data_IF_245123037993
#
_entry.id   IF_245123037993
#
_cell.length_a   1.000
_cell.length_b   1.000
_cell.length_c   1.000
_cell.angle_alpha   90.00
_cell.angle_beta   90.00
_cell.angle_gamma   90.00
#
_symmetry.space_group_name_H-M   'P 1'
#
loop_
_entity.id
_entity.type
_entity.pdbx_description
1 polymer ?
#
# COMPACT_ATOMS: atom_id res chain seq x y z
N UNK A 1 -6.99 -2.21 66.26
CA UNK A 1 -7.60 -1.83 65.55
C UNK A 1 -6.62 -0.67 64.79
N UNK A 2 -5.97 -1.17 63.73
CA UNK A 2 -5.08 0.12 63.07
C UNK A 2 -6.17 0.30 61.69
N UNK A 3 -5.73 1.56 61.67
CA UNK A 3 -6.60 2.20 60.56
C UNK A 3 -6.01 2.14 59.28
N UNK A 4 -6.00 1.64 58.29
CA UNK A 4 -5.37 1.65 57.05
C UNK A 4 -5.39 2.69 56.31
N UNK A 5 -5.23 3.78 56.07
CA UNK A 5 -5.42 5.03 55.26
C UNK A 5 -5.09 4.82 53.54
N UNK A 6 -5.71 4.26 52.65
CA UNK A 6 -5.00 3.80 51.37
C UNK A 6 -5.09 5.10 51.26
N UNK A 7 -3.60 5.08 50.48
CA UNK A 7 -2.62 6.11 49.88
C UNK A 7 -3.36 6.03 48.77
N UNK A 8 -4.43 7.13 48.16
CA UNK A 8 -4.32 6.82 46.23
C UNK A 8 -3.20 8.00 45.82
N UNK A 9 -2.08 6.89 44.87
CA UNK A 9 -1.57 7.09 43.99
C UNK A 9 -1.85 7.74 42.81
N UNK A 10 -2.20 8.59 42.58
CA UNK A 10 -2.40 9.21 41.22
C UNK A 10 -1.58 8.97 40.22
N UNK A 11 -1.25 8.00 39.44
CA UNK A 11 -0.51 7.73 38.25
C UNK A 11 -0.81 9.10 37.55
N UNK A 12 -0.37 10.28 37.52
CA UNK A 12 0.02 11.63 36.64
C UNK A 12 1.29 10.70 35.73
N UNK A 13 0.92 10.58 34.60
CA UNK A 13 1.11 9.98 33.41
C UNK A 13 2.56 11.08 33.45
N UNK A 14 3.26 11.01 33.49
CA UNK A 14 4.88 12.02 33.94
C UNK A 14 4.98 12.14 32.34
N UNK A 15 4.30 13.19 31.72
CA UNK A 15 4.69 13.51 30.02
C UNK A 15 6.42 14.04 30.32
N UNK A 16 6.91 12.96 29.85
CA UNK A 16 8.68 12.73 29.62
C UNK A 16 8.20 13.66 28.52
N UNK A 17 9.38 14.77 28.59
CA UNK A 17 9.61 15.71 27.22
C UNK A 17 10.73 15.14 26.91
N UNK A 18 10.31 14.64 25.50
CA UNK A 18 11.40 13.69 24.66
C UNK A 18 12.87 14.78 24.41
N UNK A 19 13.51 14.13 24.22
CA UNK A 19 15.19 14.69 23.77
C UNK A 19 14.97 15.26 22.45
N UNK A 20 15.49 16.03 22.95
CA UNK A 20 15.28 17.76 21.41
C UNK A 20 15.93 16.70 20.08
N UNK A 21 17.04 15.60 19.97
CA UNK A 21 17.74 14.92 19.37
C UNK A 21 16.88 14.10 18.88
N UNK A 22 15.98 13.25 19.64
CA UNK A 22 15.39 12.16 19.12
C UNK A 22 13.89 12.34 18.45
N UNK A 23 13.66 13.74 18.39
CA UNK A 23 12.36 14.53 17.99
C UNK A 23 12.15 14.84 16.53
N UNK A 24 13.50 15.23 16.45
CA UNK A 24 13.76 15.06 15.10
C UNK A 24 14.00 14.31 14.09
N UNK A 25 14.80 13.61 14.26
CA UNK A 25 14.67 11.69 13.83
C UNK A 25 13.20 11.14 13.63
N UNK A 26 12.34 11.31 14.73
CA UNK A 26 11.38 10.92 14.83
C UNK A 26 9.95 11.54 13.79
N UNK A 27 10.07 12.68 13.63
CA UNK A 27 9.51 13.56 12.32
C UNK A 27 10.06 13.38 10.91
N UNK A 28 11.42 12.89 11.13
CA UNK A 28 11.84 12.90 9.43
C UNK A 28 11.97 11.40 9.17
N UNK A 29 11.11 10.09 9.86
CA UNK A 29 11.22 9.39 9.82
C UNK A 29 9.26 9.19 9.47
N UNK A 30 8.76 9.33 10.43
CA UNK A 30 6.93 10.33 9.93
C UNK A 30 6.76 10.54 8.41
N UNK A 31 7.60 11.76 8.02
CA UNK A 31 7.64 12.41 6.98
C UNK A 31 7.46 11.40 5.97
N UNK A 32 9.09 11.06 5.79
CA UNK A 32 9.25 9.55 4.96
C UNK A 32 8.28 8.71 5.07
N UNK A 33 7.51 8.61 5.83
CA UNK A 33 6.59 7.52 5.53
C UNK A 33 5.29 7.53 4.83
N UNK A 34 4.70 9.00 5.01
CA UNK A 34 4.00 9.59 4.83
C UNK A 34 4.11 9.98 3.58
N UNK A 35 5.33 10.18 2.81
CA UNK A 35 5.90 10.46 1.50
C UNK A 35 5.78 9.24 0.47
N UNK A 36 6.76 8.39 1.17
CA UNK A 36 5.98 6.53 1.01
C UNK A 36 4.50 6.38 0.52
N UNK A 37 3.50 6.52 1.46
CA UNK A 37 2.71 5.96 1.80
C UNK A 37 1.93 6.44 0.48
N UNK A 38 2.04 8.44 0.12
CA UNK A 38 1.32 9.00 -0.95
C UNK A 38 1.58 8.59 -2.07
N UNK A 39 3.30 8.23 -2.38
CA UNK A 39 3.65 7.53 -3.84
C UNK A 39 3.22 6.38 -3.91
N UNK A 40 2.70 5.55 -2.67
CA UNK A 40 2.42 4.14 -3.00
C UNK A 40 0.59 4.64 -3.45
N UNK A 41 -0.19 5.37 -2.92
CA UNK A 41 -1.16 5.87 -3.31
C UNK A 41 -1.36 6.05 -4.52
N UNK A 42 -0.23 6.86 -5.56
CA UNK A 42 -0.05 7.60 -6.42
C UNK A 42 -0.21 6.40 -7.77
N UNK A 43 1.07 5.25 -7.12
CA UNK A 43 1.46 4.51 -8.52
C UNK A 43 -0.05 3.63 -8.16
N UNK A 44 -1.02 3.55 -7.22
CA UNK A 44 -1.57 2.54 -6.76
C UNK A 44 -2.81 2.89 -7.71
N UNK A 45 -3.18 4.40 -8.20
CA UNK A 45 -4.21 4.90 -9.02
C UNK A 45 -3.91 4.60 -10.28
N UNK A 46 -2.66 4.74 -10.93
CA UNK A 46 -1.94 4.69 -12.05
C UNK A 46 -2.63 3.05 -12.19
N UNK A 47 -2.00 2.26 -11.60
CA UNK A 47 -2.22 0.59 -12.34
C UNK A 47 -3.69 0.67 -12.44
N UNK A 48 -4.71 0.77 -11.12
CA UNK A 48 -6.18 0.82 -11.43
C UNK A 48 -6.49 1.52 -13.02
N UNK A 49 -6.25 2.96 -13.33
CA UNK A 49 -6.28 3.58 -14.44
C UNK A 49 -6.31 2.74 -15.31
N UNK A 50 -4.41 2.80 -15.53
CA UNK A 50 -4.40 1.74 -16.80
C UNK A 50 -5.11 0.37 -17.10
N UNK A 51 -5.14 -0.22 -15.88
CA UNK A 51 -5.92 -1.83 -15.95
C UNK A 51 -7.27 -1.65 -16.61
N UNK A 52 -7.50 -0.52 -15.80
CA UNK A 52 -9.47 -0.09 -15.92
C UNK A 52 -9.46 0.66 -17.65
N UNK A 53 -8.57 0.96 -17.85
CA UNK A 53 -9.04 1.38 -19.83
C UNK A 53 -8.63 0.36 -20.77
N UNK A 54 -7.96 -0.55 -20.52
CA UNK A 54 -7.36 -1.65 -20.96
C UNK A 54 -8.48 -2.74 -21.06
N UNK A 55 -9.15 -3.02 -19.68
CA UNK A 55 -10.46 -3.47 -19.66
C UNK A 55 -11.44 -3.04 -20.62
N UNK A 56 -11.85 -1.87 -19.76
CA UNK A 56 -13.20 -0.99 -20.51
C UNK A 56 -12.84 -1.43 -22.79
N UNK A 57 -11.52 -0.67 -22.83
CA UNK A 57 -11.18 -0.98 -24.67
C UNK A 57 -11.87 -2.34 -25.05
N UNK A 58 -11.54 -3.28 -23.87
CA UNK A 58 -11.91 -4.81 -24.26
C UNK A 58 -12.95 -5.06 -24.22
N UNK A 59 -14.21 -4.97 -22.97
CA UNK A 59 -15.25 -4.73 -23.27
C UNK A 59 -15.99 -4.00 -24.61
N UNK A 60 -15.53 -3.09 -24.79
CA UNK A 60 -16.51 -2.65 -26.06
C UNK A 60 -15.96 -2.48 -26.98
N UNK A 61 -14.48 -3.59 -27.15
CA UNK A 61 -14.24 -3.98 -28.72
C UNK A 61 -14.76 -5.25 -28.91
N UNK A 62 -14.99 -6.24 -28.22
CA UNK A 62 -15.43 -7.59 -28.32
C UNK A 62 -17.16 -7.50 -28.50
N UNK A 63 -17.06 -8.22 -29.87
CA UNK A 63 -17.78 -8.52 -30.53
C UNK A 63 -18.64 -9.95 -30.39
N UNK A 64 -19.32 -10.07 -29.72
CA UNK A 64 -20.28 -11.89 -29.69
C UNK A 64 -20.01 -12.60 -30.52
N UNK A 65 -20.14 -13.55 -30.47
CA UNK A 65 -20.21 -14.86 -31.42
C UNK A 65 -21.46 -15.00 -32.46
N UNK A 66 -22.27 -13.87 -32.23
CA UNK A 66 -23.74 -13.47 -32.75
C UNK A 66 -23.22 -12.47 -34.15
N UNK A 67 -22.02 -11.83 -33.94
CA UNK A 67 -21.61 -10.95 -35.58
C UNK A 67 -20.75 -11.75 -36.17
N UNK A 68 -20.98 -12.76 -36.97
CA UNK A 68 -19.72 -13.76 -37.99
C UNK A 68 -18.56 -13.26 -38.37
N UNK A 69 -18.38 -11.73 -38.04
CA UNK A 69 -16.95 -11.19 -37.90
C UNK A 69 -15.63 -12.23 -37.35
N UNK A 70 -14.26 -12.00 -38.06
CA UNK A 70 -13.50 -12.77 -37.45
C UNK A 70 -13.41 -11.68 -35.65
N UNK A 71 -13.26 -12.70 -34.99
CA UNK A 71 -13.47 -11.70 -33.71
C UNK A 71 -11.87 -11.19 -33.76
N UNK A 72 -11.92 -9.52 -33.06
CA UNK A 72 -10.50 -9.02 -33.22
C UNK A 72 -10.00 -9.43 -31.85
N UNK A 73 -10.50 -10.21 -30.89
CA UNK A 73 -9.83 -11.07 -29.80
C UNK A 73 -9.97 -12.94 -29.94
N UNK A 74 -9.18 -12.96 -29.23
CA UNK A 74 -9.09 -14.75 -28.99
C UNK A 74 -9.97 -15.18 -28.54
N UNK A 75 -10.80 -16.27 -28.63
CA UNK A 75 -11.86 -16.90 -27.89
C UNK A 75 -11.54 -17.35 -26.64
N UNK A 76 -10.13 -18.37 -26.31
CA UNK A 76 -9.80 -18.52 -24.92
C UNK A 76 -9.09 -17.21 -24.60
N UNK A 77 -9.38 -16.53 -23.50
CA UNK A 77 -9.22 -15.29 -23.43
C UNK A 77 -8.86 -14.77 -22.08
N UNK A 78 -7.72 -14.77 -21.29
CA UNK A 78 -7.37 -15.46 -19.49
C UNK A 78 -7.60 -13.47 -18.95
N UNK A 79 -8.52 -13.12 -18.77
CA UNK A 79 -8.99 -11.69 -18.16
C UNK A 79 -8.58 -11.54 -16.89
N UNK A 80 -8.52 -12.95 -16.00
CA UNK A 80 -8.21 -12.84 -14.68
C UNK A 80 -7.15 -12.45 -14.08
N UNK A 81 -5.61 -12.19 -14.36
CA UNK A 81 -4.84 -11.20 -14.30
C UNK A 81 -5.04 -9.74 -14.04
N UNK A 82 -5.74 -8.83 -15.27
CA UNK A 82 -6.70 -7.51 -15.29
C UNK A 82 -7.49 -7.66 -14.36
N UNK A 83 -7.68 -8.65 -14.14
CA UNK A 83 -9.15 -7.86 -12.54
C UNK A 83 -8.36 -8.33 -11.60
N UNK A 84 -7.51 -8.97 -11.44
CA UNK A 84 -7.14 -9.09 -10.19
C UNK A 84 -6.06 -8.02 -9.93
N UNK A 85 -5.42 -7.04 -10.83
CA UNK A 85 -4.41 -5.92 -10.68
C UNK A 85 -5.82 -4.78 -10.57
N UNK A 86 -6.48 -4.83 -10.75
CA UNK A 86 -7.57 -3.82 -10.92
C UNK A 86 -8.21 -3.78 -9.46
N UNK A 87 -8.68 -4.78 -8.47
CA UNK A 87 -9.06 -5.26 -7.73
C UNK A 87 -8.04 -5.59 -6.50
N UNK A 88 -6.83 -5.62 -6.66
CA UNK A 88 -5.88 -5.31 -5.58
C UNK A 88 -5.54 -3.92 -5.65
N UNK A 89 -5.22 -3.12 -6.97
CA UNK A 89 -4.73 -1.32 -7.00
C UNK A 89 -6.16 -0.95 -6.16
N UNK A 90 -7.09 -1.20 -6.21
CA UNK A 90 -8.42 -0.58 -5.38
C UNK A 90 -8.25 -0.53 -3.92
N UNK A 91 -7.65 -1.85 -3.55
CA UNK A 91 -7.32 -2.38 -2.12
C UNK A 91 -6.31 -1.50 -1.58
N UNK A 92 -5.11 -1.48 -2.57
CA UNK A 92 -4.26 -0.60 -2.02
C UNK A 92 -4.72 1.18 -2.03
N UNK A 93 -5.12 1.51 -3.02
CA UNK A 93 -5.91 3.17 -2.69
C UNK A 93 -6.59 3.15 -1.77
N UNK A 94 -7.60 2.28 -1.22
CA UNK A 94 -8.56 2.27 0.21
C UNK A 94 -7.33 2.48 1.33
N UNK A 95 -6.19 1.56 1.44
CA UNK A 95 -5.73 1.31 2.67
C UNK A 95 -4.64 2.25 2.72
N UNK A 96 -4.09 2.85 1.52
CA UNK A 96 -3.41 4.05 1.79
C UNK A 96 -3.90 5.03 2.02
N UNK A 97 -5.46 5.63 1.50
CA UNK A 97 -5.76 6.55 1.95
C UNK A 97 -6.38 6.93 3.32
N UNK A 98 -6.70 5.62 3.64
CA UNK A 98 -6.87 5.42 5.44
C UNK A 98 -5.78 5.74 5.79
N UNK A 99 -4.78 4.90 5.38
CA UNK A 99 -3.45 5.66 6.21
C UNK A 99 -2.90 7.01 6.78
N UNK A 100 -3.02 7.43 5.31
CA UNK A 100 -3.04 9.38 4.99
C UNK A 100 -4.22 10.31 5.60
N UNK A 101 -5.46 9.79 5.70
CA UNK A 101 -6.31 10.25 6.44
C UNK A 101 -6.58 10.27 8.31
N UNK A 102 -5.79 9.17 8.88
CA UNK A 102 -5.47 9.16 9.83
C UNK A 102 -4.11 9.73 10.40
N UNK A 103 -3.35 10.18 9.63
CA UNK A 103 -2.11 10.67 9.66
C UNK A 103 -2.42 12.21 9.95
N UNK A 104 -3.19 12.74 8.94
CA UNK A 104 -3.87 14.12 9.15
C UNK A 104 -5.23 14.39 10.16
N UNK A 105 -6.15 13.77 10.48
CA UNK A 105 -6.74 14.04 11.47
C UNK A 105 -6.35 13.87 12.71
N UNK A 106 -6.80 14.90 13.56
CA UNK A 106 -5.82 14.76 14.50
C UNK A 106 -6.66 14.42 16.05
N UNK A 107 -7.91 14.02 15.38
CA UNK A 107 -9.20 13.22 16.70
C UNK A 107 -8.44 11.56 16.47
N UNK A 108 -7.94 11.70 15.22
CA UNK A 108 -7.49 10.01 15.24
C UNK A 108 -6.16 9.83 15.42
N UNK A 109 -5.42 10.85 15.39
CA UNK A 109 -4.10 10.70 15.88
C UNK A 109 -3.70 11.08 16.95
N UNK A 110 -4.20 11.46 17.93
CA UNK A 110 -4.49 11.75 19.64
C UNK A 110 -4.88 10.25 20.28
N UNK A 111 -5.25 9.26 19.74
CA UNK A 111 -5.66 7.86 19.81
C UNK A 111 -4.58 6.64 19.51
N UNK A 112 -3.23 7.00 20.28
CA UNK A 112 -2.71 6.15 20.00
C UNK A 112 -2.87 4.49 19.47
N UNK A 113 -3.47 4.20 20.21
CA UNK A 113 -4.39 2.83 19.80
C UNK A 113 -4.32 2.61 18.40
N UNK A 114 -5.35 3.31 17.80
CA UNK A 114 -5.80 2.96 16.44
C UNK A 114 -4.69 3.59 15.56
N UNK A 115 -3.80 5.14 15.86
CA UNK A 115 -2.71 5.51 14.88
C UNK A 115 -2.09 4.30 14.82
N UNK A 116 -1.69 3.52 16.13
CA UNK A 116 -0.06 2.48 15.69
C UNK A 116 -1.02 1.01 14.86
N UNK A 117 -2.31 0.82 15.29
CA UNK A 117 -2.62 -0.18 14.54
C UNK A 117 -3.33 -0.22 12.95
N UNK A 118 -3.85 1.03 12.85
CA UNK A 118 -4.16 1.35 11.02
C UNK A 118 -2.87 1.26 10.35
N UNK A 119 -2.08 2.43 11.23
CA UNK A 119 -0.57 2.50 10.66
C UNK A 119 0.12 0.99 10.32
N UNK A 120 0.00 0.30 10.85
CA UNK A 120 0.80 -1.72 10.92
C UNK A 120 -0.06 -1.97 9.52
N UNK A 121 -1.38 -2.23 9.97
CA UNK A 121 -2.63 -3.02 9.25
C UNK A 121 -3.06 -2.35 7.46
N UNK A 122 -2.44 -1.29 7.46
CA UNK A 122 -2.49 -0.96 6.37
C UNK A 122 -1.87 -0.97 5.01
N UNK A 123 -0.24 -1.17 5.42
CA UNK A 123 0.77 -1.23 4.48
C UNK A 123 0.78 -2.68 4.60
N UNK A 124 0.49 -3.57 5.55
CA UNK A 124 0.18 -5.03 5.52
C UNK A 124 -0.43 -6.11 4.59
N UNK A 125 -1.72 -5.00 4.67
CA UNK A 125 -2.81 -4.80 3.74
C UNK A 125 -2.26 -5.14 2.20
N UNK A 126 -1.89 -3.73 1.65
CA UNK A 126 -1.53 -3.03 0.61
C UNK A 126 -0.62 -3.96 0.20
N UNK A 127 0.92 -4.84 1.16
CA UNK A 127 1.94 -5.69 0.58
C UNK A 127 1.39 -6.98 0.12
N UNK A 128 0.01 -7.84 0.84
CA UNK A 128 -0.78 -8.77 0.67
C UNK A 128 -1.50 -8.66 -0.93
N UNK A 129 -1.78 -7.46 -1.04
CA UNK A 129 -2.75 -6.99 -2.39
C UNK A 129 -1.65 -6.96 -3.50
N UNK A 130 -0.43 -6.94 -3.26
CA UNK A 130 0.62 -6.37 -3.94
C UNK A 130 1.12 -8.06 -4.88
N UNK A 131 1.26 -8.68 -3.48
CA UNK A 131 1.83 -10.31 -3.23
C UNK A 131 0.68 -10.66 -4.30
N UNK A 132 -0.58 -10.97 -3.98
CA UNK A 132 -1.63 -11.42 -4.74
C UNK A 132 -1.45 -11.05 -6.07
N UNK A 133 -1.60 -9.80 -6.30
CA UNK A 133 -1.57 -9.39 -7.81
C UNK A 133 -0.49 -9.66 -9.00
N UNK A 134 1.02 -10.19 -8.16
CA UNK A 134 1.62 -10.09 -8.76
C UNK A 134 2.13 -11.88 -9.25
N UNK A 135 1.40 -12.66 -8.73
CA UNK A 135 1.20 -14.21 -8.61
C UNK A 135 0.07 -14.46 -9.21
N UNK A 136 -0.85 -13.86 -9.21
CA UNK A 136 -1.94 -14.20 -10.42
C UNK A 136 -1.01 -13.77 -11.66
N UNK A 137 -0.43 -12.78 -11.56
CA UNK A 137 -0.02 -12.19 -12.58
C UNK A 137 1.08 -13.41 -13.58
N UNK A 138 2.03 -13.66 -12.41
CA UNK A 138 2.90 -14.64 -13.19
C UNK A 138 2.54 -16.37 -12.93
N UNK A 139 1.73 -16.33 -12.16
CA UNK A 139 1.14 -18.06 -11.71
C UNK A 139 0.55 -18.08 -12.45
N UNK A 140 -0.70 -17.57 -12.83
CA UNK A 140 -1.73 -17.57 -13.98
C UNK A 140 -1.07 -17.86 -15.40
N UNK A 141 -0.57 -16.47 -15.77
CA UNK A 141 0.46 -16.39 -16.90
C UNK A 141 0.89 -17.36 -17.32
N UNK A 142 1.66 -18.58 -16.64
CA UNK A 142 1.87 -19.62 -16.74
C UNK A 142 1.85 -20.38 -17.75
N UNK A 143 0.33 -20.22 -18.58
CA UNK A 143 -0.27 -20.99 -19.31
C UNK A 143 0.63 -21.06 -20.78
N UNK A 144 1.28 -21.27 -21.70
CA UNK A 144 1.60 -20.81 -23.05
C UNK A 144 0.75 -21.03 -24.09
N UNK A 145 -0.74 -21.87 -23.69
CA UNK A 145 -1.83 -22.40 -24.81
C UNK A 145 -3.22 -21.16 -24.93
N UNK A 146 -3.03 -19.95 -23.68
CA UNK A 146 -4.00 -18.77 -23.56
C UNK A 146 -3.15 -17.28 -23.31
N UNK A 147 -3.72 -16.34 -24.73
CA UNK A 147 -3.48 -15.36 -24.75
C UNK A 147 -3.93 -14.86 -23.27
N UNK A 148 -3.36 -13.58 -22.69
CA UNK A 148 -3.69 -12.62 -21.87
C UNK A 148 -3.32 -11.20 -22.61
N UNK A 149 -4.54 -10.16 -21.66
CA UNK A 149 -4.87 -8.58 -22.04
C UNK A 149 -3.46 -7.82 -22.89
N UNK A 150 -2.55 -8.42 -21.73
CA UNK A 150 -1.18 -8.03 -22.01
C UNK A 150 -0.32 -8.76 -23.17
N UNK A 151 0.29 -10.01 -23.34
CA UNK A 151 0.43 -10.56 -24.66
C UNK A 151 -0.08 -10.13 -25.69
N UNK A 152 -1.58 -9.99 -25.77
CA UNK A 152 -2.34 -10.03 -27.39
C UNK A 152 -1.60 -8.96 -27.67
N UNK A 153 -2.04 -7.55 -27.10
CA UNK A 153 -1.76 -6.38 -27.49
C UNK A 153 -0.77 -5.93 -27.78
N UNK A 154 0.25 -6.58 -26.89
CA UNK A 154 1.48 -6.44 -27.12
C UNK A 154 2.28 -7.00 -28.30
N UNK A 155 1.93 -8.46 -29.02
CA UNK A 155 2.52 -9.27 -30.29
C UNK A 155 1.26 -8.24 -31.26
N UNK A 156 0.33 -7.45 -31.04
CA UNK A 156 -0.30 -6.75 -32.26
C UNK A 156 0.20 -5.63 -31.92
N UNK A 157 1.22 -5.04 -31.27
CA UNK A 157 1.53 -3.55 -30.30
C UNK A 157 1.95 -2.58 -31.88
N UNK A 158 2.50 -3.30 -33.17
CA UNK A 158 3.36 -2.94 -34.07
C UNK A 158 1.94 -2.80 -35.43
N UNK A 159 0.93 -2.80 -35.10
CA UNK A 159 -0.20 -2.64 -35.87
C UNK A 159 -1.17 -1.28 -35.44
N UNK A 160 -0.46 -0.04 -36.40
CA UNK A 160 -1.03 0.94 -35.94
C UNK A 160 -2.53 0.95 -36.53
N UNK A 161 -3.55 1.62 -35.92
CA UNK A 161 -5.03 1.33 -35.82
C UNK A 161 -5.38 2.44 -35.95
N UNK A 162 -6.75 3.27 -36.53
CA UNK A 162 -6.96 4.39 -36.38
C UNK A 162 -8.40 4.21 -35.49
N UNK A 163 -8.63 3.70 -35.48
CA UNK A 163 -9.79 3.31 -34.19
C UNK A 163 -9.59 2.20 -33.42
N UNK A 164 -10.17 2.74 -32.09
CA UNK A 164 -9.76 1.13 -30.85
C UNK A 164 -10.22 -0.17 -31.25
N UNK A 165 -9.21 -0.70 -30.90
CA UNK A 165 -8.13 -0.60 -29.49
C UNK A 165 -6.92 -0.35 -30.27
N UNK A 166 -5.61 0.23 -29.66
CA UNK A 166 -4.71 1.44 -29.80
C UNK A 166 -4.00 0.01 -29.52
N UNK A 167 -3.30 -1.01 -30.04
CA UNK A 167 -2.76 -1.87 -29.68
C UNK A 167 -1.49 -1.16 -28.96
N UNK A 168 -0.34 -0.20 -29.73
CA UNK A 168 0.59 0.07 -28.31
C UNK A 168 0.25 0.88 -27.89
N UNK A 169 -0.68 1.28 -27.22
CA UNK A 169 -1.05 2.17 -26.33
C UNK A 169 -1.76 0.97 -24.88
N UNK A 170 -2.03 0.18 -24.94
CA UNK A 170 -2.77 -1.07 -24.38
C UNK A 170 -1.43 -1.82 -23.84
N UNK A 171 -0.58 -1.96 -24.95
CA UNK A 171 0.63 -2.53 -24.52
C UNK A 171 1.68 -1.62 -23.49
N UNK A 172 1.94 -0.83 -23.75
CA UNK A 172 2.29 0.00 -22.61
C UNK A 172 1.21 0.12 -21.27
N UNK A 173 0.44 0.62 -21.36
CA UNK A 173 -0.68 0.59 -19.91
C UNK A 173 -0.61 -0.96 -19.67
N UNK A 174 -0.88 -1.58 -20.10
CA UNK A 174 -0.02 -3.32 -18.81
C UNK A 174 1.02 -2.95 -18.85
N UNK A 175 2.23 -2.68 -19.34
CA UNK A 175 3.27 -3.20 -19.26
C UNK A 175 3.42 -2.33 -17.62
N UNK A 176 2.84 -0.79 -17.91
CA UNK A 176 2.97 0.35 -16.76
C UNK A 176 2.12 -0.32 -15.32
N UNK A 177 0.87 -0.48 -15.96
CA UNK A 177 0.26 -1.63 -14.61
C UNK A 177 1.30 -2.67 -13.82
N UNK A 178 1.62 -3.64 -14.72
CA UNK A 178 2.59 -4.75 -14.29
C UNK A 178 3.71 -4.72 -13.18
N UNK A 179 4.61 -3.41 -13.93
CA UNK A 179 5.98 -2.51 -13.31
C UNK A 179 5.40 -2.10 -12.26
N UNK A 180 4.78 -1.01 -11.84
CA UNK A 180 4.12 -0.67 -10.67
C UNK A 180 3.84 -1.79 -9.71
N UNK A 181 2.92 -2.56 -10.10
CA UNK A 181 2.76 -3.36 -9.31
C UNK A 181 3.87 -4.20 -8.49
N UNK A 182 4.68 -4.67 -9.25
CA UNK A 182 5.88 -5.59 -8.71
C UNK A 182 6.63 -4.60 -7.55
N UNK A 183 6.95 -3.16 -8.34
CA UNK A 183 7.76 -2.01 -7.31
C UNK A 183 6.71 -1.80 -5.92
N UNK A 184 5.55 -2.06 -6.44
CA UNK A 184 4.84 -1.64 -4.84
C UNK A 184 5.69 -2.83 -3.67
N UNK A 185 5.77 -3.86 -3.68
CA UNK A 185 6.56 -5.29 -3.18
C UNK A 185 7.04 -4.27 -2.03
N UNK A 186 8.35 -3.91 -3.01
CA UNK A 186 9.35 -3.28 -2.19
C UNK A 186 9.16 -2.27 -1.29
N UNK A 187 8.38 -1.08 -1.91
CA UNK A 187 7.91 -0.04 -1.27
C UNK A 187 7.06 -0.48 -0.21
N UNK A 188 5.99 -1.37 -0.17
CA UNK A 188 5.46 -1.40 1.00
C UNK A 188 6.57 -1.99 2.16
N UNK A 189 7.46 -3.05 1.87
CA UNK A 189 8.80 -3.05 2.50
C UNK A 189 9.46 -2.25 3.43
N UNK A 190 9.67 -1.17 2.95
CA UNK A 190 10.22 0.17 3.46
C UNK A 190 9.15 0.81 4.40
N UNK A 191 7.90 0.71 3.82
CA UNK A 191 6.98 1.76 4.69
C UNK A 191 6.84 0.76 6.11
N UNK A 192 6.59 -0.49 6.31
CA UNK A 192 6.71 -1.53 7.51
C UNK A 192 8.52 -1.10 8.27
N UNK A 193 9.25 -1.20 7.48
CA UNK A 193 10.42 -0.87 7.67
C UNK A 193 10.77 0.38 8.38
N UNK A 194 10.41 1.66 8.29
CA UNK A 194 10.08 2.61 8.88
C UNK A 194 9.33 2.43 10.43
N UNK A 195 8.25 1.77 10.18
CA UNK A 195 7.44 1.80 11.68
C UNK A 195 7.76 0.85 12.67
N UNK A 196 8.45 -0.18 12.30
CA UNK A 196 9.45 -1.08 12.76
C UNK A 196 10.76 -0.58 13.16
N UNK A 197 11.64 0.23 13.06
CA UNK A 197 12.70 1.49 12.74
C UNK A 197 12.15 2.26 14.23
N UNK A 198 10.93 3.04 13.68
CA UNK A 198 10.23 3.44 14.80
C UNK A 198 10.13 2.84 16.48
N UNK A 199 9.52 2.05 16.44
CA UNK A 199 9.02 1.30 17.40
C UNK A 199 10.29 0.59 18.27
N UNK A 200 11.30 0.02 17.72
CA UNK A 200 12.42 -0.15 18.25
C UNK A 200 13.77 0.86 18.73
N UNK A 201 13.06 1.81 17.74
CA UNK A 201 13.79 3.18 18.49
C UNK A 201 13.29 3.72 20.04
N UNK A 202 11.80 3.42 19.54
CA UNK A 202 11.27 4.05 20.79
C UNK A 202 11.95 2.97 22.41
N UNK A 203 11.70 1.92 22.07
CA UNK A 203 12.44 0.75 23.43
C UNK A 203 13.60 0.92 24.01
N UNK A 204 14.45 1.67 22.75
CA UNK A 204 15.90 1.52 23.13
C UNK A 204 15.96 2.57 24.37
N UNK A 205 15.10 3.57 24.52
CA UNK A 205 15.38 5.03 25.35
C UNK A 205 15.61 3.98 27.36
N UNK A 206 16.82 4.77 27.68
CA UNK A 206 17.06 3.80 28.78
C UNK A 206 16.30 4.56 29.62
N UNK A 207 15.18 3.92 30.73
CA UNK A 207 14.37 4.14 31.92
C UNK A 207 15.92 4.39 33.09
N UNK A 208 15.95 6.16 32.73
CA UNK A 208 17.36 6.80 33.62
C UNK A 208 16.09 6.39 35.00
N UNK A 209 16.86 5.70 35.64
CA UNK A 209 16.62 5.78 36.97
C UNK A 209 16.95 6.67 38.04
N UNK A 210 16.20 7.86 38.59
CA UNK A 210 16.95 9.11 38.88
C UNK A 210 16.97 8.22 40.35
N UNK A 211 18.51 9.11 40.56
CA UNK A 211 19.37 8.62 41.68
C UNK A 211 18.61 9.12 42.84
N UNK A 212 17.98 8.38 43.58
CA UNK A 212 17.50 8.67 44.93
C UNK A 212 18.74 9.49 45.85
N UNK A 213 17.91 10.95 45.42
CA UNK A 213 18.74 12.07 46.29
C UNK A 213 18.24 11.62 47.97
N UNK A 214 19.23 10.65 48.45
CA UNK A 214 19.28 10.71 50.19
C UNK A 214 19.54 11.61 50.71
N UNK A 215 19.45 12.02 52.50
CA UNK A 215 19.24 13.48 52.71
C UNK A 215 20.05 14.19 53.28
N UNK A 216 20.04 15.67 52.74
CA UNK A 216 21.05 16.56 53.83
C UNK A 216 20.40 16.96 55.16
N UNK A 217 21.25 16.44 56.53
CA UNK A 217 20.88 16.80 57.29
C UNK A 217 21.73 17.51 57.58
N UNK A 218 21.90 18.71 58.02
CA UNK A 218 22.02 19.98 58.83
C UNK A 218 21.01 21.09 59.09
#
# INVERSE_FOLDING_TARGET
MADIKPEFRSDFEEFETPDVGNTKTARTVESVRTGLTLLALCSAIVIVGTSGETLATFNSTQLGDEYLLPSLWPSEFDLRPTTALVACGAIVIVSSAISLAVSIVPAARNKALIHLSISYLCPVIALAAGLIGTSFFYGVNSSNTVSSLQSWSCQWSAIDMDVKPYWGTLCKESKVALYLTVMMIPLQIIILGTLAWGALAGKKQPVIHERKGSPAMS
#
